data_IF_194257087541
#
_entry.id   IF_194257087541
#
_cell.length_a   1.000
_cell.length_b   1.000
_cell.length_c   1.000
_cell.angle_alpha   90.00
_cell.angle_beta   90.00
_cell.angle_gamma   90.00
#
_symmetry.space_group_name_H-M   'P 1'
#
loop_
_entity.id
_entity.type
_entity.pdbx_description
1 polymer ?
#
# COMPACT_ATOMS: atom_id res chain seq x y z
N UNK A 1 -8.87 14.41 -21.10
CA UNK A 1 -8.56 14.28 -19.82
C UNK A 1 -8.50 12.70 -19.49
N UNK A 2 -6.93 12.96 -19.69
CA UNK A 2 -6.20 11.68 -19.85
C UNK A 2 -5.55 11.19 -18.38
N UNK A 3 -5.79 11.85 -17.11
CA UNK A 3 -5.05 11.54 -16.05
C UNK A 3 -6.11 10.73 -14.87
N UNK A 4 -7.58 10.74 -15.82
CA UNK A 4 -8.37 10.23 -15.20
C UNK A 4 -8.91 8.64 -15.52
N UNK A 5 -8.77 8.61 -16.51
CA UNK A 5 -8.92 7.41 -17.92
C UNK A 5 -8.75 5.91 -16.89
N UNK A 6 -9.35 5.22 -16.86
CA UNK A 6 -8.43 4.10 -16.15
C UNK A 6 -8.27 3.14 -16.89
N UNK A 7 -8.57 3.13 -18.84
CA UNK A 7 -7.51 2.47 -19.42
C UNK A 7 -6.09 2.72 -19.67
N UNK A 8 -6.02 4.32 -19.37
CA UNK A 8 -4.27 4.84 -19.21
C UNK A 8 -3.94 4.16 -18.19
N UNK A 9 -2.24 3.65 -18.65
CA UNK A 9 -1.44 3.85 -17.00
C UNK A 9 -1.45 5.00 -16.06
N UNK A 10 -1.58 5.72 -16.78
CA UNK A 10 -1.80 7.17 -15.55
C UNK A 10 -2.72 7.28 -14.57
N UNK A 11 -4.02 7.01 -15.29
CA UNK A 11 -5.42 6.92 -14.41
C UNK A 11 -5.34 5.24 -14.17
N UNK A 12 -5.09 4.40 -14.66
CA UNK A 12 -5.02 3.34 -13.73
C UNK A 12 -4.25 3.67 -12.26
N UNK A 13 -3.39 4.18 -12.43
CA UNK A 13 -2.36 4.01 -11.43
C UNK A 13 -2.99 5.08 -10.45
N UNK A 14 -3.54 6.11 -11.05
CA UNK A 14 -4.22 7.51 -10.10
C UNK A 14 -5.42 6.52 -9.52
N UNK A 15 -6.36 5.67 -9.98
CA UNK A 15 -7.55 4.87 -9.69
C UNK A 15 -7.06 3.90 -8.15
N UNK A 16 -5.72 3.81 -8.39
CA UNK A 16 -5.52 2.92 -7.34
C UNK A 16 -5.06 3.81 -6.06
N UNK A 17 -4.59 4.42 -5.99
CA UNK A 17 -3.44 5.45 -5.73
C UNK A 17 -4.81 6.21 -4.84
N UNK A 18 -6.04 6.36 -5.42
CA UNK A 18 -7.12 7.35 -4.49
C UNK A 18 -7.70 6.26 -3.81
N UNK A 19 -7.87 5.15 -4.06
CA UNK A 19 -8.51 3.82 -3.55
C UNK A 19 -7.28 3.45 -2.23
N UNK A 20 -6.46 3.96 -2.57
CA UNK A 20 -4.93 3.30 -1.63
C UNK A 20 -5.08 4.00 -0.20
N UNK A 21 -5.06 5.66 -0.70
CA UNK A 21 -5.43 6.79 0.25
C UNK A 21 -6.69 6.73 1.25
N UNK A 22 -7.36 6.32 0.59
CA UNK A 22 -9.37 6.40 0.86
C UNK A 22 -9.12 5.14 2.12
N UNK A 23 -8.92 3.91 1.87
CA UNK A 23 -8.91 2.83 2.61
C UNK A 23 -7.96 3.00 4.01
N UNK A 24 -6.59 3.87 3.51
CA UNK A 24 -5.64 3.62 4.61
C UNK A 24 -6.55 4.72 5.58
N UNK A 25 -6.80 5.57 5.59
CA UNK A 25 -7.38 6.48 6.67
C UNK A 25 -8.86 5.55 7.67
N UNK A 26 -9.43 4.76 7.61
CA UNK A 26 -10.05 3.45 8.54
C UNK A 26 -9.11 2.32 8.58
N UNK A 27 -8.35 2.30 8.18
CA UNK A 27 -7.42 1.00 8.67
C UNK A 27 -6.17 1.76 9.45
N UNK A 28 -5.64 2.62 9.27
CA UNK A 28 -5.11 3.19 10.93
C UNK A 28 -6.13 4.20 11.66
N UNK A 29 -7.06 4.32 11.66
CA UNK A 29 -8.14 4.66 12.50
C UNK A 29 -8.09 3.51 13.20
N UNK A 30 -8.26 2.60 12.51
CA UNK A 30 -8.57 0.70 13.46
C UNK A 30 -7.33 0.99 14.40
N UNK A 31 -6.14 0.80 13.52
CA UNK A 31 -5.02 0.59 14.03
C UNK A 31 -4.50 0.99 15.56
N UNK A 32 -4.64 2.17 15.47
CA UNK A 32 -4.45 3.41 16.48
C UNK A 32 -5.26 3.04 17.73
N UNK A 33 -6.39 2.77 17.41
CA UNK A 33 -7.37 1.50 18.56
C UNK A 33 -6.93 0.54 19.06
N UNK A 34 -6.08 -0.15 18.71
CA UNK A 34 -5.55 -1.57 18.84
C UNK A 34 -6.72 -2.40 18.26
N UNK A 35 -7.29 -2.33 17.39
CA UNK A 35 -8.23 -2.65 16.30
C UNK A 35 -7.92 -3.04 15.31
N UNK A 36 -7.87 -4.34 13.97
CA UNK A 36 -8.08 -4.77 12.93
C UNK A 36 -9.58 -4.74 12.37
N UNK A 37 -9.12 -3.68 11.42
CA UNK A 37 -10.36 -3.61 10.47
C UNK A 37 -9.95 -4.69 9.17
N UNK A 38 -10.18 -6.13 9.18
CA UNK A 38 -9.45 -6.50 8.14
C UNK A 38 -9.56 -6.37 6.48
N UNK A 39 -11.17 -6.20 6.25
CA UNK A 39 -11.80 -5.12 5.35
C UNK A 39 -10.57 -3.96 4.55
N UNK A 40 -10.87 -3.03 5.61
CA UNK A 40 -10.12 -1.71 5.16
C UNK A 40 -9.07 -1.89 5.05
N UNK A 41 -7.68 -3.23 5.65
CA UNK A 41 -6.51 -3.30 6.04
C UNK A 41 -6.15 -3.72 4.51
N UNK A 42 -7.38 -4.92 3.74
CA UNK A 42 -6.96 -5.87 2.74
C UNK A 42 -7.10 -4.55 1.68
N UNK A 43 -8.33 -3.59 1.79
CA UNK A 43 -8.08 -2.87 0.45
C UNK A 43 -6.95 -2.05 0.32
N UNK A 44 -6.46 -1.44 1.28
CA UNK A 44 -5.15 -0.37 1.20
C UNK A 44 -4.06 -1.29 0.91
N UNK A 45 -3.84 -2.45 1.14
CA UNK A 45 -2.93 -2.93 1.13
C UNK A 45 -2.40 -3.55 -0.28
N UNK A 46 -3.69 -4.27 -1.21
CA UNK A 46 -3.65 -4.72 -2.69
C UNK A 46 -3.49 -2.95 -3.19
N UNK A 47 -4.44 -1.98 -2.87
CA UNK A 47 -3.79 -0.92 -3.90
C UNK A 47 -3.41 -0.25 -3.81
N UNK A 48 -2.35 -0.20 -2.60
CA UNK A 48 -1.02 0.60 -2.02
C UNK A 48 -0.23 -0.56 -2.87
N UNK A 49 -0.17 -1.88 -2.64
CA UNK A 49 0.79 -2.42 -3.46
C UNK A 49 0.68 -2.32 -5.17
N UNK A 50 -0.28 -2.73 -6.05
CA UNK A 50 -0.58 -2.26 -7.06
C UNK A 50 -0.20 -1.27 -7.64
N UNK A 51 -0.72 0.11 -6.59
CA UNK A 51 0.25 1.40 -6.95
C UNK A 51 1.64 1.44 -6.77
N UNK A 52 2.21 0.97 -6.45
CA UNK A 52 3.80 1.34 -5.81
C UNK A 52 4.57 0.30 -6.97
N UNK A 53 3.84 -0.69 -7.49
CA UNK A 53 4.69 -1.33 -8.26
C UNK A 53 3.92 -0.89 -9.91
N UNK A 54 3.00 -0.74 -10.16
CA UNK A 54 2.72 0.13 -11.11
C UNK A 54 3.21 1.72 -11.66
N UNK A 55 3.55 1.71 -10.03
CA UNK A 55 4.76 3.30 -10.55
C UNK A 55 6.05 2.89 -10.88
N UNK A 56 6.19 2.10 -11.18
CA UNK A 56 7.52 1.58 -12.06
C UNK A 56 7.50 1.06 -13.16
N UNK A 57 5.96 0.95 -13.97
CA UNK A 57 5.89 1.36 -14.93
C UNK A 57 5.97 2.08 -15.99
N UNK A 58 6.30 3.19 -15.40
CA UNK A 58 6.00 4.80 -15.78
C UNK A 58 7.54 4.65 -16.68
N UNK A 59 7.53 5.67 -17.98
CA UNK A 59 8.58 5.91 -18.57
C UNK A 59 10.37 6.62 -17.65
N UNK A 60 11.05 6.53 -17.89
CA UNK A 60 12.48 7.28 -16.61
C UNK A 60 14.09 7.15 -17.61
N UNK A 61 14.61 7.96 -17.28
CA UNK A 61 15.69 8.28 -17.79
C UNK A 61 16.86 7.54 -17.07
N UNK A 62 16.35 7.26 -15.98
CA UNK A 62 17.60 6.57 -15.13
C UNK A 62 16.85 6.62 -13.75
N UNK A 63 17.67 5.88 -12.65
CA UNK A 63 17.15 5.40 -11.46
C UNK A 63 16.89 7.25 -10.68
N UNK A 64 15.71 6.97 -10.08
CA UNK A 64 15.46 8.49 -9.32
C UNK A 64 15.29 7.98 -7.59
N UNK A 65 15.19 8.48 -7.01
CA UNK A 65 14.86 8.93 -5.56
C UNK A 65 13.74 8.42 -5.29
N UNK A 66 12.83 8.43 -6.30
CA UNK A 66 11.39 7.20 -6.33
C UNK A 66 11.57 5.63 -6.16
N UNK A 67 12.40 5.21 -6.97
CA UNK A 67 12.33 3.92 -7.10
C UNK A 67 12.91 3.51 -5.81
N UNK A 68 13.71 4.11 -5.00
CA UNK A 68 14.40 3.53 -3.85
C UNK A 68 13.30 3.30 -3.13
N UNK A 69 12.56 4.78 -2.50
CA UNK A 69 11.21 5.14 -1.99
C UNK A 69 10.53 3.81 -2.68
N UNK A 70 10.16 3.92 -3.65
CA UNK A 70 8.76 2.55 -3.97
C UNK A 70 9.04 0.91 -4.22
N UNK A 71 10.86 1.06 -4.09
CA UNK A 71 11.29 -0.21 -3.59
C UNK A 71 11.10 -1.17 -1.65
N UNK A 72 11.44 0.36 -1.26
CA UNK A 72 10.94 0.23 0.18
C UNK A 72 9.52 0.43 1.12
N UNK A 73 9.10 0.73 -0.11
CA UNK A 73 7.59 0.91 0.20
C UNK A 73 6.82 -0.20 -0.44
N UNK A 74 7.36 -0.91 -1.31
CA UNK A 74 6.72 -2.74 -1.84
C UNK A 74 7.28 -3.44 -0.40
N UNK A 75 8.69 -3.30 -0.08
CA UNK A 75 9.07 -4.56 0.82
C UNK A 75 8.53 -4.26 2.41
N UNK A 76 8.00 -3.12 2.71
CA UNK A 76 6.90 -2.80 3.69
C UNK A 76 5.54 -3.30 3.86
N UNK A 77 4.75 -2.95 2.41
CA UNK A 77 3.72 -3.76 1.86
C UNK A 77 3.61 -4.92 2.07
N UNK A 78 4.85 -6.33 1.15
CA UNK A 78 5.17 -7.40 1.42
C UNK A 78 5.38 -7.85 3.01
N UNK A 79 6.02 -7.15 3.96
CA UNK A 79 5.95 -7.51 5.34
C UNK A 79 4.60 -7.81 5.54
N UNK A 80 3.77 -6.79 5.91
CA UNK A 80 2.42 -6.50 5.72
C UNK A 80 1.53 -7.47 5.84
N UNK A 81 1.29 -7.75 3.99
CA UNK A 81 0.41 -8.76 4.01
C UNK A 81 1.10 -10.04 3.65
N UNK A 82 2.42 -10.27 4.56
CA UNK A 82 3.09 -11.30 5.33
C UNK A 82 2.18 -11.61 6.41
N UNK A 83 2.39 -10.95 7.11
CA UNK A 83 1.73 -10.51 8.55
C UNK A 83 0.04 -10.82 8.93
N UNK A 84 -0.38 -10.51 7.82
CA UNK A 84 -1.40 -10.26 7.56
C UNK A 84 -2.67 -11.59 7.32
N UNK A 85 -1.98 -12.07 6.15
CA UNK A 85 -2.53 -13.29 5.38
C UNK A 85 -1.69 -14.67 5.68
N UNK A 86 -0.61 -14.40 6.15
CA UNK A 86 0.23 -15.85 5.91
C UNK A 86 0.43 -16.11 7.35
N UNK A 87 0.48 -15.27 8.15
CA UNK A 87 0.54 -15.64 9.48
C UNK A 87 -0.28 -14.77 10.59
N UNK A 88 -0.97 -15.22 10.12
CA UNK A 88 -2.67 -14.59 11.02
C UNK A 88 -2.25 -13.55 11.98
N UNK A 89 -1.68 -12.71 11.99
CA UNK A 89 -0.96 -11.55 13.01
C UNK A 89 -0.63 -12.43 14.79
N UNK A 90 -0.53 -13.24 14.33
CA UNK A 90 0.03 -14.36 15.51
C UNK A 90 1.13 -13.59 16.60
N UNK A 91 1.26 -13.86 17.83
CA UNK A 91 2.50 -13.18 18.71
C UNK A 91 2.79 -11.42 18.08
N UNK A 92 4.21 -11.70 17.43
CA UNK A 92 5.21 -10.57 17.14
C UNK A 92 4.49 -9.86 15.68
N UNK A 93 3.43 -10.55 15.02
CA UNK A 93 3.34 -10.56 13.53
C UNK A 93 1.95 -9.23 13.42
N UNK A 94 0.99 -9.11 14.77
CA UNK A 94 0.23 -8.06 15.11
C UNK A 94 0.81 -7.30 14.64
N UNK A 95 2.30 -6.53 15.59
CA UNK A 95 2.94 -5.49 15.89
C UNK A 95 4.11 -5.11 14.46
N UNK A 96 4.14 -6.24 13.79
CA UNK A 96 5.08 -6.22 12.89
C UNK A 96 3.93 -5.51 11.67
N UNK A 97 2.99 -5.95 11.32
CA UNK A 97 1.96 -5.25 10.95
C UNK A 97 1.49 -4.13 10.78
N UNK A 98 1.16 -3.44 12.25
CA UNK A 98 1.16 -2.45 12.35
C UNK A 98 1.60 -1.42 12.15
N UNK A 99 3.48 -1.33 12.52
CA UNK A 99 4.36 -0.53 11.88
C UNK A 99 4.60 -0.79 10.46
N UNK A 100 4.57 -2.02 9.47
CA UNK A 100 4.92 -2.21 8.37
C UNK A 100 3.65 -1.54 7.40
N UNK A 101 2.42 -1.32 8.17
CA UNK A 101 0.96 -0.88 7.27
C UNK A 101 1.03 0.87 7.61
N UNK A 102 1.58 1.04 8.62
CA UNK A 102 1.59 2.54 9.13
C UNK A 102 2.88 3.08 8.30
N UNK A 103 4.17 2.64 8.49
CA UNK A 103 5.12 3.09 7.43
C UNK A 103 4.55 3.40 5.76
N UNK A 104 4.00 2.29 5.59
CA UNK A 104 3.90 2.57 4.39
C UNK A 104 2.76 3.50 3.68
N UNK A 105 1.64 3.89 4.72
CA UNK A 105 0.99 4.73 4.40
C UNK A 105 1.47 6.57 4.59
N UNK A 106 2.11 6.67 5.20
CA UNK A 106 2.98 7.48 5.72
C UNK A 106 3.65 8.13 4.73
#
# INVERSE_FOLDING_TARGET
MFALDPTTLVGFHTWLSLIAIVAGFPAAAALLKGQLSRSWNGIFLWTAIATSATGFLFPFSGVLPSHIVGAISLALLAAAAIALYVRGLEGAWRRTFAISAMLSFY
#
